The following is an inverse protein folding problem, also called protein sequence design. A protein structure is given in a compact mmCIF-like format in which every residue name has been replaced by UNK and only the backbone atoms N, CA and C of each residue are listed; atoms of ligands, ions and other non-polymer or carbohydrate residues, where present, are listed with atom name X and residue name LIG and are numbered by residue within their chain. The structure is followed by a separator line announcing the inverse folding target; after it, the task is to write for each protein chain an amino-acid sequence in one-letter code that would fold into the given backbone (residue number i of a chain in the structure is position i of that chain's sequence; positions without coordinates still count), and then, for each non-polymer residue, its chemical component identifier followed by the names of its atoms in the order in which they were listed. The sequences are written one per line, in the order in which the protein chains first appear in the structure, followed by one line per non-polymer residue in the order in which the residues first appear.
data_IF_370722551552
#
_entry.id   IF_370722551552
#
_cell.length_a   1.000
_cell.length_b   1.000
_cell.length_c   1.000
_cell.angle_alpha   90.00
_cell.angle_beta   90.00
_cell.angle_gamma   90.00
#
_symmetry.space_group_name_H-M   'P 1'
#
loop_
_entity.id
_entity.type
_entity.pdbx_description
1 polymer ?
#
# COMPACT_ATOMS: atom_id res chain seq x y z
N UNK A 1 13.72 39.70 -46.32
CA UNK A 1 12.85 39.54 -44.62
C UNK A 1 12.61 37.63 -44.82
N UNK A 2 13.28 36.89 -43.92
CA UNK A 2 13.15 35.66 -43.46
C UNK A 2 14.66 35.01 -42.27
N UNK A 3 13.98 35.12 -41.34
CA UNK A 3 14.62 34.62 -39.87
C UNK A 3 13.50 33.43 -39.83
N UNK A 4 14.66 32.44 -39.66
CA UNK A 4 14.26 31.23 -39.14
C UNK A 4 14.37 31.08 -37.44
N UNK A 5 13.61 30.58 -36.13
CA UNK A 5 13.84 30.80 -35.26
C UNK A 5 14.24 30.23 -34.30
N UNK A 6 14.64 28.82 -35.04
CA UNK A 6 15.36 27.51 -34.14
C UNK A 6 16.52 27.26 -34.75
N UNK A 7 17.84 28.30 -34.51
CA UNK A 7 18.87 27.51 -34.91
C UNK A 7 19.54 27.43 -34.07
N UNK A 8 19.27 25.86 -33.40
CA UNK A 8 19.43 24.85 -32.44
C UNK A 8 21.02 24.69 -32.85
N UNK A 9 22.24 25.76 -32.58
CA UNK A 9 23.36 25.86 -32.46
C UNK A 9 24.28 24.08 -32.55
N UNK A 10 24.50 23.30 -33.27
CA UNK A 10 24.94 22.04 -32.88
C UNK A 10 26.32 22.00 -32.63
N UNK A 11 26.34 23.19 -32.69
CA UNK A 11 28.56 23.39 -31.74
C UNK A 11 28.23 23.59 -30.27
N UNK A 12 26.86 23.15 -29.66
CA UNK A 12 27.02 23.12 -27.63
C UNK A 12 26.69 21.55 -27.89
N UNK A 13 26.73 20.97 -28.93
CA UNK A 13 26.30 19.24 -28.65
C UNK A 13 28.04 18.50 -28.21
N UNK A 14 28.67 19.20 -28.62
CA UNK A 14 30.56 18.71 -28.10
C UNK A 14 30.70 18.67 -26.27
N UNK A 15 30.72 17.81 -25.37
CA UNK A 15 31.12 17.29 -24.51
C UNK A 15 31.23 18.66 -23.25
N UNK A 16 30.47 18.95 -22.71
CA UNK A 16 30.76 18.95 -21.17
C UNK A 16 31.08 17.62 -20.35
N UNK A 17 31.80 17.06 -20.01
CA UNK A 17 32.24 15.02 -19.68
C UNK A 17 31.39 15.32 -18.41
N UNK A 18 30.75 16.65 -17.91
CA UNK A 18 30.12 16.13 -16.01
C UNK A 18 28.84 15.98 -16.90
N UNK A 19 28.01 16.33 -18.27
CA UNK A 19 26.68 16.02 -18.23
C UNK A 19 26.54 15.29 -18.87
N UNK A 20 27.76 14.20 -19.91
CA UNK A 20 27.80 13.19 -20.67
C UNK A 20 27.86 11.81 -19.57
N UNK A 21 29.03 12.27 -18.44
CA UNK A 21 29.09 11.18 -17.47
C UNK A 21 27.18 11.52 -16.84
N UNK A 22 27.06 12.65 -16.14
CA UNK A 22 25.50 12.48 -16.11
C UNK A 22 24.52 11.77 -16.34
N UNK A 23 24.71 11.60 -18.14
CA UNK A 23 23.43 11.35 -18.83
C UNK A 23 23.75 9.92 -18.62
N UNK A 24 25.40 9.19 -18.54
CA UNK A 24 25.32 7.53 -18.31
C UNK A 24 25.54 7.48 -17.58
N UNK A 25 25.06 7.75 -16.07
CA UNK A 25 24.59 7.68 -14.98
C UNK A 25 23.12 6.97 -14.67
N UNK A 26 22.59 8.59 -15.81
CA UNK A 26 21.14 7.95 -15.95
C UNK A 26 20.79 6.72 -16.57
N UNK A 27 21.15 6.61 -17.40
CA UNK A 27 21.15 5.63 -18.53
C UNK A 27 21.54 3.95 -17.77
N UNK A 28 22.46 4.56 -17.41
CA UNK A 28 23.10 3.05 -16.61
C UNK A 28 22.37 2.38 -15.36
N UNK A 29 21.39 3.52 -15.05
CA UNK A 29 20.35 3.07 -14.12
C UNK A 29 19.40 3.33 -14.91
N UNK A 30 18.87 1.93 -15.37
CA UNK A 30 17.68 1.61 -15.88
C UNK A 30 16.65 1.14 -14.40
N UNK A 31 16.13 1.79 -13.52
CA UNK A 31 15.57 3.06 -13.82
C UNK A 31 15.03 3.38 -11.97
N UNK A 32 15.91 4.07 -11.61
CA UNK A 32 15.03 4.84 -10.15
C UNK A 32 14.06 4.94 -9.94
N UNK A 33 13.09 5.05 -11.56
CA UNK A 33 11.40 5.29 -11.67
C UNK A 33 11.20 4.11 -11.31
N UNK A 34 11.72 2.75 -11.96
CA UNK A 34 11.17 1.32 -12.16
C UNK A 34 11.62 0.62 -10.72
N UNK A 35 12.23 1.09 -10.07
CA UNK A 35 12.84 0.50 -8.43
C UNK A 35 11.16 1.14 -7.54
N UNK A 36 11.46 2.76 -7.72
CA UNK A 36 10.17 3.29 -7.21
C UNK A 36 8.90 2.74 -7.25
N UNK A 37 8.66 2.39 -8.36
CA UNK A 37 7.90 1.80 -9.48
C UNK A 37 7.10 0.60 -8.57
N UNK A 38 8.52 -0.75 -8.61
CA UNK A 38 8.31 -1.85 -7.67
C UNK A 38 8.20 -1.95 -6.21
N UNK A 39 8.84 -0.93 -5.71
CA UNK A 39 8.65 -0.57 -4.42
C UNK A 39 6.87 -0.07 -3.87
N UNK A 40 6.66 0.76 -4.91
CA UNK A 40 4.72 0.83 -4.62
C UNK A 40 4.15 -0.31 -5.01
N UNK A 41 4.39 -1.03 -5.81
CA UNK A 41 3.59 -2.26 -5.65
C UNK A 41 3.33 -2.92 -4.73
N UNK A 42 4.48 -3.29 -4.00
CA UNK A 42 5.08 -4.12 -3.52
C UNK A 42 4.39 -3.55 -2.29
N UNK A 43 4.23 -2.36 -1.42
CA UNK A 43 3.68 -1.94 -0.41
C UNK A 43 2.26 -1.88 -0.84
N UNK A 44 1.58 -1.55 -1.99
CA UNK A 44 0.32 -2.14 -2.55
C UNK A 44 -0.14 -3.06 -1.83
N UNK A 45 0.68 -4.03 -2.87
CA UNK A 45 0.45 -5.34 -2.24
C UNK A 45 0.07 -6.00 -1.08
N UNK A 46 1.19 -5.75 -0.05
CA UNK A 46 1.10 -5.96 1.47
C UNK A 46 -0.23 -5.18 2.22
N UNK A 47 -0.38 -4.03 2.06
CA UNK A 47 -1.75 -3.39 1.93
C UNK A 47 -2.93 -4.19 1.47
N UNK A 48 -2.92 -4.54 0.63
CA UNK A 48 -4.26 -5.54 0.01
C UNK A 48 -4.39 -6.90 0.81
N UNK A 49 -3.18 -7.12 0.53
CA UNK A 49 -2.98 -8.82 1.26
C UNK A 49 -3.60 -8.84 3.02
N UNK A 50 -2.88 -7.75 3.71
CA UNK A 50 -3.43 -7.21 5.13
C UNK A 50 -4.81 -7.02 5.15
N UNK A 51 -5.87 -6.04 4.03
CA UNK A 51 -7.05 -5.78 3.72
C UNK A 51 -8.02 -7.12 3.43
N UNK A 52 -7.31 -8.09 3.27
CA UNK A 52 -7.85 -9.38 2.85
C UNK A 52 -7.82 -10.11 3.96
N UNK A 53 -6.64 -10.28 4.84
CA UNK A 53 -6.52 -10.64 6.03
C UNK A 53 -8.25 -9.99 7.28
N UNK A 54 -8.16 -8.59 7.11
CA UNK A 54 -9.19 -8.41 7.50
C UNK A 54 -10.52 -8.99 7.60
N UNK A 55 -10.71 -8.78 6.44
CA UNK A 55 -12.29 -9.13 5.60
C UNK A 55 -12.77 -10.40 5.96
N UNK A 56 -11.42 -11.52 5.75
CA UNK A 56 -11.50 -13.08 6.11
C UNK A 56 -12.05 -13.00 7.78
N UNK A 57 -11.28 -12.68 8.74
CA UNK A 57 -11.87 -11.89 9.64
C UNK A 57 -13.02 -11.42 9.91
N UNK A 58 -13.62 -10.57 9.59
CA UNK A 58 -15.28 -10.49 9.69
C UNK A 58 -16.21 -11.40 8.83
N UNK A 59 -15.78 -12.23 7.86
CA UNK A 59 -16.64 -13.08 7.19
C UNK A 59 -16.78 -13.97 8.38
N UNK A 60 -15.59 -14.53 8.72
CA UNK A 60 -15.34 -15.40 10.42
C UNK A 60 -16.38 -15.21 11.11
N UNK A 61 -16.49 -14.21 11.71
CA UNK A 61 -17.56 -13.49 12.91
C UNK A 61 -18.19 -13.03 12.11
N UNK A 62 -18.85 -12.96 11.19
CA UNK A 62 -20.00 -12.93 10.76
C UNK A 62 -20.88 -14.47 10.66
N UNK A 63 -20.00 -15.21 10.51
CA UNK A 63 -20.52 -17.02 9.99
C UNK A 63 -20.68 -17.16 11.45
N UNK A 64 -19.81 -16.89 12.66
CA UNK A 64 -20.30 -17.08 14.31
C UNK A 64 -21.55 -16.13 14.99
N UNK A 65 -21.62 -15.02 14.13
CA UNK A 65 -22.95 -14.57 14.45
C UNK A 65 -23.83 -15.34 13.98
N UNK A 66 -24.24 -15.95 12.65
CA UNK A 66 -25.17 -16.63 12.45
C UNK A 66 -25.22 -17.81 13.30
N UNK A 67 -24.66 -18.71 13.59
CA UNK A 67 -24.77 -19.54 14.55
C UNK A 67 -24.87 -19.33 16.04
N UNK A 68 -24.89 -17.99 16.53
CA UNK A 68 -25.22 -17.71 17.91
C UNK A 68 -27.13 -17.68 17.73
N UNK A 69 -27.33 -17.66 16.24
CA UNK A 69 -28.87 -17.40 15.65
C UNK A 69 -29.65 -18.79 15.15
N UNK A 70 -28.85 -19.76 14.63
CA UNK A 70 -28.77 -21.12 14.12
C UNK A 70 -29.39 -22.09 14.87
N UNK A 71 -30.42 -22.69 14.74
CA UNK A 71 -31.14 -23.90 15.83
C UNK A 71 -32.05 -23.69 16.69
N UNK A 72 -32.41 -23.84 17.92
CA UNK A 72 -33.35 -23.76 19.02
C UNK A 72 -33.45 -22.21 19.61
N UNK A 73 -32.63 -21.54 18.41
CA UNK A 73 -32.04 -19.68 19.21
C UNK A 73 -31.60 -20.02 20.65
N UNK A 74 -31.09 -18.49 20.90
CA UNK A 74 -30.39 -18.79 22.81
C UNK A 74 -31.32 -18.83 23.20
N UNK A 75 -31.12 -19.44 24.52
CA UNK A 75 -32.56 -20.19 25.40
C UNK A 75 -32.20 -18.85 26.43
N UNK A 76 -31.57 -17.22 26.53
CA UNK A 76 -31.88 -16.38 27.30
C UNK A 76 -31.33 -15.50 26.69
N UNK A 77 -31.94 -14.09 27.25
CA UNK A 77 -31.27 -12.47 26.77
C UNK A 77 -29.73 -12.39 26.71
N UNK A 78 -29.66 -12.90 28.04
CA UNK A 78 -27.66 -13.39 28.79
C UNK A 78 -27.41 -13.60 27.64
N UNK A 79 -27.59 -15.04 27.11
CA UNK A 79 -26.59 -15.78 26.09
C UNK A 79 -26.75 -15.29 24.89
N UNK A 80 -27.37 -14.07 24.37
CA UNK A 80 -27.55 -13.48 22.89
C UNK A 80 -26.91 -12.22 23.23
N UNK A 81 -26.62 -11.61 24.81
CA UNK A 81 -25.75 -10.28 24.67
C UNK A 81 -24.36 -10.54 25.07
N UNK A 82 -24.44 -11.62 25.64
CA UNK A 82 -22.49 -12.49 25.43
C UNK A 82 -22.29 -12.40 24.40
N UNK A 83 -22.69 -13.56 23.27
CA UNK A 83 -22.50 -13.53 21.95
C UNK A 83 -22.22 -12.31 21.15
N UNK A 84 -23.08 -11.37 21.25
CA UNK A 84 -22.91 -9.84 21.09
C UNK A 84 -21.88 -9.12 20.95
N UNK A 85 -21.64 -9.03 22.45
CA UNK A 85 -20.63 -8.57 23.21
C UNK A 85 -19.19 -9.11 22.37
N UNK A 86 -19.37 -10.65 22.56
CA UNK A 86 -17.84 -11.12 21.79
C UNK A 86 -17.95 -10.88 20.32
N UNK A 87 -18.53 -11.31 19.66
CA UNK A 87 -18.71 -10.37 18.46
C UNK A 87 -17.92 -9.07 18.32
N UNK A 88 -18.62 -7.99 18.83
CA UNK A 88 -18.30 -6.25 18.83
C UNK A 88 -16.53 -6.39 19.40
N UNK A 89 -16.50 -6.96 20.19
CA UNK A 89 -15.11 -7.29 20.84
C UNK A 89 -13.85 -7.64 19.70
N UNK A 90 -14.50 -8.79 18.88
CA UNK A 90 -13.63 -9.15 18.04
C UNK A 90 -13.58 -8.34 16.70
N UNK A 91 -14.09 -7.55 16.24
CA UNK A 91 -14.52 -6.81 15.22
C UNK A 91 -13.47 -5.30 15.50
N UNK A 92 -14.30 -5.45 16.68
CA UNK A 92 -13.47 -3.81 17.23
C UNK A 92 -12.07 -3.96 17.20
N UNK A 93 -11.33 -5.00 17.70
CA UNK A 93 -10.24 -5.59 17.76
C UNK A 93 -8.89 -5.64 16.80
N UNK A 94 -9.89 -6.59 15.94
CA UNK A 94 -9.86 -6.40 14.45
C UNK A 94 -9.52 -4.91 13.42
N UNK A 95 -10.10 -3.70 13.99
CA UNK A 95 -10.37 -2.52 13.42
C UNK A 95 -8.99 -2.20 14.13
N UNK A 96 -8.76 -2.19 15.47
CA UNK A 96 -7.74 -1.46 15.74
C UNK A 96 -6.32 -2.00 15.26
N UNK A 97 -6.21 -3.29 15.44
CA UNK A 97 -5.33 -4.08 14.88
C UNK A 97 -4.82 -3.43 12.68
N UNK A 98 -6.42 -3.74 12.18
CA UNK A 98 -6.38 -2.41 11.45
C UNK A 98 -5.52 -1.35 10.81
N UNK A 99 -5.96 -0.38 12.12
CA UNK A 99 -5.62 0.76 12.39
C UNK A 99 -3.90 1.03 12.39
N UNK A 100 -3.43 0.41 13.50
CA UNK A 100 -2.16 0.09 13.60
C UNK A 100 -1.76 0.19 12.57
N UNK A 101 -1.52 -0.86 11.60
CA UNK A 101 -1.10 -1.59 10.95
C UNK A 101 -0.87 -0.49 9.47
N UNK A 102 -1.94 0.14 9.54
CA UNK A 102 -2.01 1.23 8.24
C UNK A 102 -1.55 2.81 8.36
N UNK A 103 -0.87 2.43 9.58
CA UNK A 103 -0.28 3.68 10.37
C UNK A 103 1.62 3.20 9.89
N UNK A 104 2.14 2.33 9.86
CA UNK A 104 3.01 1.66 9.77
C UNK A 104 3.38 1.79 8.73
N UNK A 105 2.67 1.00 7.35
CA UNK A 105 2.21 1.23 5.69
C UNK A 105 3.08 2.21 5.61
N UNK A 106 2.21 4.02 6.25
CA UNK A 106 3.49 4.58 5.50
C UNK A 106 4.51 5.01 5.58
N UNK A 107 4.83 4.88 7.00
CA UNK A 107 6.37 4.97 7.85
C UNK A 107 7.25 3.81 6.80
N UNK A 108 6.96 2.79 6.30
CA UNK A 108 7.80 1.83 5.86
C UNK A 108 8.08 2.15 4.28
N UNK A 109 6.47 2.48 3.59
CA UNK A 109 6.66 2.70 2.21
C UNK A 109 7.88 4.24 2.26
N UNK A 110 7.73 4.94 3.10
CA UNK A 110 8.56 6.15 2.61
C UNK A 110 10.20 5.98 2.69
N UNK A 111 10.34 4.34 4.37
CA UNK A 111 12.05 4.27 4.60
C UNK A 111 12.11 3.35 3.00
N UNK A 112 11.46 2.54 2.34
CA UNK A 112 11.77 1.40 1.22
C UNK A 112 12.32 3.21 -0.10
N UNK A 113 11.08 4.00 0.00
CA UNK A 113 11.68 5.15 -1.43
C UNK A 113 12.78 5.55 -1.11
N UNK A 114 13.43 6.08 0.20
CA UNK A 114 14.81 6.76 0.81
C UNK A 114 15.69 5.60 0.44
N UNK A 115 15.66 4.49 0.83
CA UNK A 115 16.98 3.39 0.40
C UNK A 115 16.80 3.15 -0.76
N UNK A 116 16.42 3.98 -1.67
CA UNK A 116 16.40 3.57 -3.75
C UNK A 116 16.63 4.96 -4.15
N UNK A 117 16.83 6.23 -3.05
CA UNK A 117 17.34 7.23 -3.83
C UNK A 117 18.83 7.52 -4.00
#
# INVERSE_FOLDING_TARGET
MTKKPFGMDMGMASANPMLEWWQQQWMKGGNPMARMQLAWMESMAEAMQFEAQFLKAIAESGERLSKCFDGEGPTSPEELQECYQKLVQEVSDAQMKRMEHATQLTHDFRKRIWEEI
#
